data_IF_153658265041
#
_entry.id   IF_153658265041
#
_cell.length_a   1.000
_cell.length_b   1.000
_cell.length_c   1.000
_cell.angle_alpha   90.00
_cell.angle_beta   90.00
_cell.angle_gamma   90.00
#
_symmetry.space_group_name_H-M   'P 1'
#
loop_
_entity.id
_entity.type
_entity.pdbx_description
1 polymer ?
#
# COMPACT_ATOMS: atom_id res chain seq x y z
N UNK A 1 -10.21 -6.74 -13.57
CA UNK A 1 -9.49 -6.72 -12.35
C UNK A 1 -9.53 -5.32 -12.10
N UNK A 2 -9.79 -4.51 -10.94
CA UNK A 2 -9.80 -3.23 -10.65
C UNK A 2 -8.14 -2.91 -9.45
N UNK A 3 -7.45 -1.51 -10.52
CA UNK A 3 -6.21 -1.34 -10.25
C UNK A 3 -6.05 -0.71 -8.93
N UNK A 4 -5.70 -0.95 -7.77
CA UNK A 4 -4.99 -0.22 -6.21
C UNK A 4 -4.79 1.02 -6.77
N UNK A 5 -5.13 2.03 -6.85
CA UNK A 5 -4.55 3.69 -7.02
C UNK A 5 -4.31 3.84 -5.81
N UNK A 6 -3.53 5.38 -5.59
CA UNK A 6 -3.16 5.97 -4.58
C UNK A 6 -4.26 6.41 -3.82
N UNK A 7 -5.24 7.01 -4.75
CA UNK A 7 -6.62 7.72 -4.00
C UNK A 7 -7.55 6.90 -3.32
N UNK A 8 -7.59 5.36 -4.06
CA UNK A 8 -7.99 4.48 -2.93
C UNK A 8 -7.30 3.97 -1.86
N UNK A 9 -6.05 3.10 -1.79
CA UNK A 9 -5.52 3.32 -0.68
C UNK A 9 -5.65 4.45 -0.11
N UNK A 10 -5.64 5.64 -0.10
CA UNK A 10 -5.34 7.21 0.56
C UNK A 10 -6.51 7.02 1.53
N UNK A 11 -7.60 6.76 0.61
CA UNK A 11 -9.76 6.56 0.96
C UNK A 11 -9.43 5.42 2.23
N UNK A 12 -8.87 4.50 2.01
CA UNK A 12 -9.25 2.90 2.63
C UNK A 12 -8.56 3.26 3.78
N UNK A 13 -7.21 3.89 4.04
CA UNK A 13 -6.46 4.49 5.17
C UNK A 13 -7.13 5.07 6.10
N UNK A 14 -7.64 6.21 5.40
CA UNK A 14 -8.67 6.91 6.45
C UNK A 14 -10.01 6.43 6.39
N UNK A 15 -10.92 5.74 6.10
CA UNK A 15 -12.12 5.20 6.40
C UNK A 15 -11.89 3.80 7.28
N UNK A 16 -10.96 3.32 7.23
CA UNK A 16 -10.39 2.32 8.53
C UNK A 16 -9.92 2.53 9.59
N UNK A 17 -9.38 4.21 9.75
CA UNK A 17 -8.92 4.53 10.59
C UNK A 17 -7.75 4.56 11.04
N UNK A 18 -6.60 3.54 10.04
CA UNK A 18 -5.50 3.07 10.41
C UNK A 18 -4.59 3.94 11.09
N UNK A 19 -3.40 3.48 11.46
CA UNK A 19 -2.60 3.96 12.52
C UNK A 19 -1.13 3.74 11.77
N UNK A 20 -0.03 3.88 12.42
CA UNK A 20 1.42 3.73 12.11
C UNK A 20 1.74 2.41 12.86
N UNK A 21 0.74 2.14 13.65
CA UNK A 21 0.78 0.58 14.35
C UNK A 21 0.56 -0.23 13.75
N UNK A 22 0.09 -0.29 11.92
CA UNK A 22 0.29 -1.49 11.13
C UNK A 22 0.69 -1.09 9.71
N UNK A 23 1.24 -2.29 9.02
CA UNK A 23 1.64 -2.22 7.69
C UNK A 23 0.50 -2.62 6.83
N UNK A 24 0.26 -2.70 5.77
CA UNK A 24 -0.06 -3.15 4.51
C UNK A 24 0.67 -4.16 3.51
N UNK A 25 -0.01 -4.89 3.34
CA UNK A 25 0.74 -6.12 2.09
C UNK A 25 -0.04 -6.13 1.12
N UNK A 26 0.57 -6.37 -0.20
CA UNK A 26 -0.03 -6.53 -1.32
C UNK A 26 0.23 -7.16 -2.22
N UNK A 27 0.02 -7.75 -2.99
CA UNK A 27 0.29 -8.61 -4.16
C UNK A 27 1.06 -7.66 -5.29
N UNK A 28 2.44 -8.58 -5.13
CA UNK A 28 2.97 -7.85 -6.36
C UNK A 28 2.84 -6.96 -7.20
N UNK A 29 1.67 -7.11 -8.29
CA UNK A 29 0.85 -6.50 -9.57
C UNK A 29 0.54 -5.49 -8.39
N UNK A 30 -0.02 -5.60 -7.58
CA UNK A 30 -0.91 -4.80 -7.22
C UNK A 30 -0.07 -3.64 -6.03
N UNK A 31 0.91 -3.96 -5.73
CA UNK A 31 2.22 -3.15 -4.68
C UNK A 31 3.03 -1.94 -6.39
N UNK A 32 3.21 -3.25 -7.50
CA UNK A 32 4.22 -2.05 -8.57
C UNK A 32 2.92 -1.13 -9.04
N UNK A 33 1.37 -1.17 -9.32
CA UNK A 33 0.75 -0.52 -10.06
C UNK A 33 0.36 0.76 -9.14
N UNK A 34 0.33 0.23 -7.47
CA UNK A 34 0.04 1.37 -6.91
C UNK A 34 1.70 2.36 -6.56
N UNK A 35 2.58 1.93 -6.57
CA UNK A 35 3.93 2.34 -6.89
C UNK A 35 3.74 3.28 -7.91
N UNK A 36 3.72 2.92 -9.53
CA UNK A 36 3.84 3.58 -10.61
C UNK A 36 2.71 4.78 -10.64
N UNK A 37 1.84 4.47 -9.74
CA UNK A 37 0.38 5.84 -9.72
C UNK A 37 1.19 6.53 -8.57
N UNK A 38 1.62 6.32 -7.78
CA UNK A 38 2.46 7.11 -6.66
C UNK A 38 3.59 8.03 -7.26
N UNK A 39 4.45 7.18 -8.12
CA UNK A 39 5.29 8.08 -8.96
C UNK A 39 4.61 9.02 -9.47
N UNK A 40 3.91 9.10 -10.64
CA UNK A 40 3.53 9.83 -11.18
C UNK A 40 2.53 11.18 -10.33
N UNK A 41 2.14 11.33 -9.60
CA UNK A 41 1.85 12.09 -8.52
C UNK A 41 2.51 12.89 -7.75
N UNK A 42 3.93 12.34 -7.53
CA UNK A 42 5.23 12.76 -6.60
C UNK A 42 5.99 13.18 -7.44
N UNK A 43 6.06 13.54 -8.87
CA UNK A 43 6.67 13.92 -9.77
C UNK A 43 7.94 13.16 -9.89
N UNK A 44 7.73 11.56 -10.12
CA UNK A 44 8.94 10.49 -10.16
C UNK A 44 9.62 10.17 -9.16
N UNK A 45 8.82 11.03 -7.91
CA UNK A 45 10.03 10.89 -6.44
C UNK A 45 9.10 9.66 -5.46
N UNK A 46 10.33 8.92 -4.60
CA UNK A 46 9.69 8.43 -3.84
C UNK A 46 10.27 7.46 -2.78
N UNK A 47 10.08 8.17 -1.43
CA UNK A 47 11.01 7.79 -0.05
C UNK A 47 10.85 6.47 0.24
N UNK A 48 11.77 6.07 0.80
CA UNK A 48 11.51 4.39 1.50
C UNK A 48 12.22 4.57 3.14
N UNK A 49 11.11 3.60 3.75
CA UNK A 49 10.12 3.14 3.26
C UNK A 49 9.03 3.51 2.62
N UNK A 50 8.54 2.68 1.85
CA UNK A 50 7.22 3.21 1.00
C UNK A 50 6.37 3.78 1.84
N UNK A 51 5.81 4.87 2.11
CA UNK A 51 4.33 5.37 2.97
C UNK A 51 3.65 5.76 2.50
N UNK A 52 2.17 5.55 2.54
CA UNK A 52 1.09 6.48 2.65
C UNK A 52 0.14 6.96 4.24
N UNK A 53 0.13 8.17 3.99
CA UNK A 53 0.35 8.60 5.87
C UNK A 53 0.80 8.23 6.65
N UNK A 54 1.94 7.63 6.40
CA UNK A 54 2.82 7.03 7.75
C UNK A 54 2.84 5.65 8.08
N UNK A 55 1.44 4.95 7.51
CA UNK A 55 1.23 3.50 6.84
C UNK A 55 2.24 3.15 5.86
N UNK A 56 3.19 1.94 7.09
CA UNK A 56 4.16 1.17 5.44
C UNK A 56 3.52 0.22 4.83
N UNK A 57 3.98 0.60 3.23
CA UNK A 57 3.41 -0.52 1.95
C UNK A 57 4.54 -1.50 1.85
N UNK A 58 3.71 -2.78 1.98
CA UNK A 58 4.81 -4.04 1.38
C UNK A 58 4.76 -4.62 0.42
N UNK A 59 5.19 -5.01 -0.05
CA UNK A 59 5.17 -6.35 -0.93
C UNK A 59 5.03 -7.64 -0.53
N UNK A 60 4.25 -8.56 -0.54
CA UNK A 60 3.64 -9.49 -0.23
C UNK A 60 4.94 -10.74 -0.74
N UNK A 61 5.32 -11.06 -0.28
CA UNK A 61 6.69 -12.40 -0.92
C UNK A 61 6.21 -13.70 -0.67
N UNK A 62 5.26 -13.61 -0.10
CA UNK A 62 4.30 -15.16 0.56
C UNK A 62 3.55 -15.96 -0.28
N UNK A 63 3.05 -15.09 -1.28
CA UNK A 63 1.66 -15.40 -2.62
C UNK A 63 0.68 -15.71 -1.83
N UNK A 64 0.21 -15.38 -0.24
CA UNK A 64 -1.07 -15.22 0.27
C UNK A 64 -1.86 -13.96 0.30
N UNK A 65 -1.16 -13.02 -0.23
CA UNK A 65 -2.60 -12.09 -0.45
C UNK A 65 -2.58 -11.61 -2.25
N UNK A 66 -4.06 -12.06 -2.46
CA UNK A 66 -4.42 -11.73 -3.92
C UNK A 66 -4.39 -10.68 -4.28
N UNK A 67 -4.24 -10.91 -5.78
CA UNK A 67 -4.18 -9.44 -6.65
C UNK A 67 -5.62 -8.89 -6.79
N UNK A 68 -5.35 -7.32 -6.04
CA UNK A 68 -6.42 -6.61 -5.78
C UNK A 68 -6.97 -6.30 -4.30
N UNK A 69 -6.60 -7.19 -3.51
CA UNK A 69 -6.59 -6.97 -2.08
C UNK A 69 -5.92 -6.29 -1.05
N UNK A 70 -6.30 -5.84 -0.25
CA UNK A 70 -5.19 -5.04 1.01
C UNK A 70 -5.30 -5.95 1.84
N UNK A 71 -4.09 -6.65 2.79
CA UNK A 71 -4.06 -7.39 3.58
C UNK A 71 -3.46 -6.44 4.95
N UNK A 72 -4.09 -6.27 6.18
CA UNK A 72 -3.53 -5.49 7.52
C UNK A 72 -2.81 -6.28 8.40
N UNK A 73 -1.16 -5.89 8.35
CA UNK A 73 -0.34 -6.60 9.23
C UNK A 73 -0.48 -5.58 10.44
N UNK A 74 -0.13 -6.32 11.29
CA UNK A 74 -0.03 -5.82 12.90
C UNK A 74 1.65 -5.28 12.50
N UNK A 75 1.66 -4.11 13.32
CA UNK A 75 3.46 -3.65 13.37
C UNK A 75 3.62 -5.24 14.57
N UNK A 76 4.28 -5.74 14.58
CA UNK A 76 4.85 -6.48 15.55
C UNK A 76 6.49 -5.78 16.41
N UNK A 77 5.56 -5.00 17.04
CA UNK A 77 6.84 -4.12 18.73
C UNK A 77 7.87 -4.67 19.05
#
# INVERSE_FOLDING_TARGET
MEKITYDAMRNYILENELTDSVAISLHPDSFDDLVMDYLDINGNQIERPFEILGIEILQDSTGNVAKSNINVLDAVE
#
